data_IF_532273310817
#
_entry.id   IF_532273310817
#
_cell.length_a   1.000
_cell.length_b   1.000
_cell.length_c   1.000
_cell.angle_alpha   90.00
_cell.angle_beta   90.00
_cell.angle_gamma   90.00
#
_symmetry.space_group_name_H-M   'P 1'
#
loop_
_entity.id
_entity.type
_entity.pdbx_description
1 polymer ?
#
# COMPACT_ATOMS: atom_id res chain seq x y z
N UNK A 1 7.95 -3.81 21.32
CA UNK A 1 7.78 -3.17 20.19
C UNK A 1 9.02 -3.13 19.55
N UNK A 2 9.58 -4.00 18.27
CA UNK A 2 10.99 -3.54 17.97
C UNK A 2 11.05 -2.09 16.88
N UNK A 3 12.05 -1.02 17.23
CA UNK A 3 12.02 -0.17 16.28
C UNK A 3 13.01 -0.34 15.36
N UNK A 4 13.11 0.15 14.47
CA UNK A 4 14.16 0.14 13.17
C UNK A 4 14.04 1.36 12.40
N UNK A 5 14.90 1.91 12.23
CA UNK A 5 15.04 3.04 11.77
C UNK A 5 15.50 2.93 10.38
N UNK A 6 15.44 3.88 9.22
CA UNK A 6 15.93 3.87 7.76
C UNK A 6 17.35 4.47 7.48
N UNK A 7 18.02 5.02 6.34
CA UNK A 7 19.02 5.34 5.79
C UNK A 7 18.61 6.86 5.89
N UNK A 8 19.78 7.48 7.20
CA UNK A 8 19.45 9.03 6.80
C UNK A 8 19.40 9.72 5.79
N UNK A 9 18.56 10.84 5.73
CA UNK A 9 18.79 11.62 4.92
C UNK A 9 17.68 10.69 3.19
N UNK A 10 17.76 9.85 3.26
CA UNK A 10 17.24 8.78 2.05
C UNK A 10 15.59 8.68 2.34
N UNK A 11 14.47 8.96 1.62
CA UNK A 11 13.03 8.78 1.80
C UNK A 11 12.78 7.46 1.08
N UNK A 12 13.45 6.81 0.13
CA UNK A 12 13.51 5.49 0.02
C UNK A 12 12.87 4.48 0.49
N UNK A 13 13.27 4.39 1.84
CA UNK A 13 12.90 3.28 2.67
C UNK A 13 11.44 3.53 3.12
N UNK A 14 10.98 4.76 3.11
CA UNK A 14 9.55 5.06 3.45
C UNK A 14 8.93 5.54 2.54
N UNK A 15 9.25 4.69 0.79
CA UNK A 15 8.10 5.55 -0.27
C UNK A 15 7.24 4.75 -0.35
N UNK A 16 6.43 3.61 0.67
CA UNK A 16 4.82 3.75 0.66
C UNK A 16 4.59 4.33 1.12
N UNK A 17 4.94 5.25 2.35
CA UNK A 17 3.87 5.64 3.04
C UNK A 17 4.16 7.05 2.73
N UNK A 18 5.02 7.65 2.12
CA UNK A 18 5.20 8.83 1.19
C UNK A 18 4.37 8.99 -0.07
N UNK A 19 3.55 7.56 -1.17
CA UNK A 19 2.60 7.33 -1.63
C UNK A 19 1.57 7.29 -1.33
N UNK A 20 1.51 6.93 -0.11
CA UNK A 20 -0.02 7.06 0.93
C UNK A 20 -0.02 8.44 1.39
N UNK A 21 1.06 9.31 1.53
CA UNK A 21 0.61 11.04 1.82
C UNK A 21 0.18 12.07 0.85
N UNK A 22 0.80 10.99 -0.26
CA UNK A 22 0.45 12.01 -1.79
C UNK A 22 -1.08 11.37 -2.09
N UNK A 23 -1.71 10.17 -1.57
CA UNK A 23 -3.15 9.92 -1.48
C UNK A 23 -3.85 10.45 -1.01
N UNK A 24 -3.73 10.91 -0.08
CA UNK A 24 -4.18 11.51 1.04
C UNK A 24 -4.54 12.85 0.93
N UNK A 25 -3.55 13.51 0.26
CA UNK A 25 -3.24 14.86 -0.19
C UNK A 25 -4.35 15.64 -1.43
N UNK A 26 -4.09 14.03 -2.39
CA UNK A 26 -5.10 13.89 -3.35
C UNK A 26 -6.80 14.17 -2.92
N UNK A 27 -7.26 12.78 -1.82
CA UNK A 27 -8.48 12.71 -2.07
C UNK A 27 -8.68 14.02 -1.05
N UNK A 28 -8.06 15.23 0.25
CA UNK A 28 -8.28 16.12 0.70
C UNK A 28 -8.36 17.50 -0.60
N UNK A 29 -7.90 17.23 -1.23
CA UNK A 29 -7.50 18.68 -2.02
C UNK A 29 -9.38 18.37 -3.44
N UNK A 30 -9.59 17.14 -3.80
CA UNK A 30 -10.99 16.45 -3.90
C UNK A 30 -12.13 17.31 -3.37
N UNK A 31 -11.61 16.63 -1.76
CA UNK A 31 -13.28 17.04 -1.05
C UNK A 31 -13.48 18.64 -0.76
N UNK A 32 -12.08 19.60 -1.15
CA UNK A 32 -12.27 20.39 -0.65
C UNK A 32 -13.61 21.29 -0.74
N UNK A 33 -14.26 21.32 -2.29
CA UNK A 33 -15.77 22.21 -2.68
C UNK A 33 -16.74 21.82 -1.74
N UNK A 34 -16.69 19.80 -1.24
CA UNK A 34 -18.02 19.86 -1.07
C UNK A 34 -17.96 19.89 0.70
N UNK A 35 -17.00 20.18 1.52
CA UNK A 35 -16.41 20.10 2.61
C UNK A 35 -16.48 21.62 3.62
N UNK A 36 -16.68 22.22 2.79
CA UNK A 36 -15.93 23.95 3.55
C UNK A 36 -16.47 23.62 4.88
N UNK A 37 -18.06 23.25 5.56
CA UNK A 37 -17.84 23.59 6.79
C UNK A 37 -17.69 22.81 7.92
N UNK A 38 -17.04 21.81 6.86
CA UNK A 38 -16.50 20.49 7.99
C UNK A 38 -15.04 20.80 8.43
N UNK A 39 -15.00 20.65 10.27
CA UNK A 39 -13.68 20.75 10.99
C UNK A 39 -12.72 19.78 10.23
N UNK A 40 -11.03 20.31 10.63
CA UNK A 40 -9.81 18.93 9.89
C UNK A 40 -10.31 17.65 10.32
N UNK A 41 -10.88 17.43 11.29
CA UNK A 41 -10.84 16.15 11.45
C UNK A 41 -12.17 15.21 11.01
N UNK A 42 -13.30 15.88 10.58
CA UNK A 42 -14.14 15.20 10.03
C UNK A 42 -13.82 15.29 8.23
N UNK A 43 -13.10 16.07 7.94
CA UNK A 43 -12.55 16.07 6.77
C UNK A 43 -11.23 15.28 6.32
N UNK A 44 -10.57 14.80 7.72
CA UNK A 44 -9.34 13.56 7.52
C UNK A 44 -10.13 12.19 7.59
N UNK A 45 -11.02 12.26 8.66
CA UNK A 45 -11.97 10.79 8.66
C UNK A 45 -12.88 10.30 7.43
N UNK A 46 -13.31 11.25 6.87
CA UNK A 46 -14.09 11.26 5.77
C UNK A 46 -13.14 10.79 4.63
N UNK A 47 -11.73 11.29 4.29
CA UNK A 47 -10.81 10.99 3.29
C UNK A 47 -9.97 9.96 3.35
N UNK A 48 -10.13 9.07 4.63
CA UNK A 48 -9.69 7.82 5.52
C UNK A 48 -10.95 6.93 4.95
N UNK A 49 -11.66 7.39 5.07
CA UNK A 49 -13.19 6.34 4.94
C UNK A 49 -13.14 6.11 3.52
N UNK A 50 -13.14 6.74 2.57
CA UNK A 50 -12.96 7.01 1.13
C UNK A 50 -11.89 6.04 0.76
N UNK A 51 -10.56 6.08 1.47
CA UNK A 51 -9.34 5.53 0.78
C UNK A 51 -9.29 3.77 1.71
N UNK A 52 -10.02 3.81 3.00
CA UNK A 52 -9.93 2.72 3.31
C UNK A 52 -11.34 1.47 2.87
N UNK A 53 -12.51 2.21 2.19
CA UNK A 53 -13.50 1.48 2.20
C UNK A 53 -14.32 1.32 0.82
N UNK A 54 -13.51 2.74 0.19
CA UNK A 54 -14.42 3.03 -1.02
C UNK A 54 -13.66 3.20 -2.55
N UNK A 55 -12.37 3.03 -2.09
CA UNK A 55 -11.09 2.78 -3.17
C UNK A 55 -11.10 1.43 -3.65
N UNK A 56 -11.78 1.30 -5.06
CA UNK A 56 -11.18 0.03 -5.65
C UNK A 56 -10.25 0.12 -6.63
N UNK A 57 -9.31 -0.79 -7.12
CA UNK A 57 -9.10 -0.72 -8.38
C UNK A 57 -9.47 -1.18 -9.25
N UNK A 58 -8.98 -1.63 -10.50
CA UNK A 58 -9.34 -2.32 -11.71
C UNK A 58 -9.10 -3.81 -11.79
N UNK A 59 -7.86 -3.74 -10.86
CA UNK A 59 -7.43 -5.12 -11.11
C UNK A 59 -7.80 -5.94 -9.81
N UNK A 60 -8.35 -5.12 -8.52
CA UNK A 60 -8.65 -5.57 -6.81
C UNK A 60 -9.83 -4.57 -6.77
N UNK A 61 -11.09 -5.68 -7.00
CA UNK A 61 -12.51 -5.06 -6.71
C UNK A 61 -12.92 -5.09 -5.31
N UNK A 62 -11.84 -5.54 -4.29
CA UNK A 62 -11.91 -6.09 -3.17
C UNK A 62 -11.37 -4.18 -2.51
N UNK A 63 -12.43 -3.73 -1.74
CA UNK A 63 -11.20 -2.35 -0.74
C UNK A 63 -10.32 -2.83 0.12
N UNK A 64 -9.02 -1.38 0.54
CA UNK A 64 -8.50 -2.08 1.45
C UNK A 64 -8.61 -2.68 2.59
N UNK A 65 -9.71 -2.07 3.50
CA UNK A 65 -10.17 -2.70 4.64
C UNK A 65 -10.59 -4.20 4.57
N UNK A 66 -10.77 -5.12 3.50
CA UNK A 66 -10.84 -6.05 3.51
C UNK A 66 -9.77 -7.11 3.26
N UNK A 67 -8.53 -6.33 2.88
CA UNK A 67 -7.53 -6.70 2.35
C UNK A 67 -6.74 -6.53 4.06
N UNK A 68 -6.84 -5.69 4.85
CA UNK A 68 -6.17 -5.63 5.89
C UNK A 68 -6.26 -6.73 7.23
N UNK A 69 -8.20 -6.84 6.68
CA UNK A 69 -8.33 -8.05 8.19
C UNK A 69 -8.44 -9.57 7.73
N UNK A 70 -8.67 -9.71 5.92
CA UNK A 70 -8.43 -11.35 5.28
C UNK A 70 -6.85 -11.54 4.56
N UNK A 71 -5.93 -11.25 5.52
CA UNK A 71 -5.04 -11.01 4.32
C UNK A 71 -4.29 -12.44 4.59
N UNK A 72 -4.65 -13.34 5.48
CA UNK A 72 -5.07 -15.18 5.39
C UNK A 72 -4.64 -15.65 4.30
N UNK A 73 -5.51 -15.43 3.51
CA UNK A 73 -6.58 -16.43 2.26
C UNK A 73 -6.98 -15.89 1.07
N UNK A 74 -7.04 -14.21 1.36
CA UNK A 74 -7.55 -13.82 0.05
C UNK A 74 -6.43 -13.26 -1.07
N UNK A 75 -5.54 -12.92 -0.52
CA UNK A 75 -4.02 -13.00 -1.08
C UNK A 75 -2.79 -13.70 -1.05
N UNK A 76 -3.04 -15.00 -0.80
CA UNK A 76 -2.30 -16.09 -1.12
C UNK A 76 -2.67 -16.58 -2.58
N UNK A 77 -1.33 -16.66 -3.28
CA UNK A 77 -1.71 -16.97 -5.24
C UNK A 77 -2.24 -18.36 -4.85
N UNK A 78 -3.01 -18.60 -5.37
CA UNK A 78 -3.66 -19.98 -5.92
C UNK A 78 -2.80 -20.81 -6.23
N UNK A 79 -1.51 -20.52 -7.06
CA UNK A 79 -0.22 -21.63 -7.77
C UNK A 79 0.88 -20.61 -7.40
N UNK A 80 1.62 -21.27 -6.92
CA UNK A 80 3.39 -20.52 -7.17
C UNK A 80 4.38 -21.20 -7.88
N UNK A 81 4.39 -20.52 -9.02
CA UNK A 81 5.02 -21.03 -10.00
C UNK A 81 6.33 -20.70 -9.41
N UNK A 82 7.29 -21.79 -9.67
CA UNK A 82 8.31 -21.82 -10.00
C UNK A 82 9.29 -20.55 -10.44
N UNK A 83 10.20 -19.82 -9.88
CA UNK A 83 10.92 -18.49 -10.19
C UNK A 83 12.26 -19.01 -10.33
N UNK A 84 12.59 -18.16 -11.55
CA UNK A 84 14.58 -17.62 -11.49
C UNK A 84 14.63 -16.86 -10.79
N UNK A 85 15.44 -16.64 -9.81
CA UNK A 85 16.09 -15.49 -9.62
C UNK A 85 17.38 -15.05 -9.78
N UNK A 86 17.97 -13.63 -10.68
CA UNK A 86 18.95 -13.48 -10.59
C UNK A 86 20.29 -12.68 -9.63
N UNK A 87 20.86 -13.54 -9.09
CA UNK A 87 21.72 -13.03 -8.07
C UNK A 87 22.51 -11.89 -8.00
N UNK A 88 22.24 -10.40 -7.26
CA UNK A 88 22.69 -8.94 -7.55
C UNK A 88 23.84 -9.27 -7.20
N UNK A 89 24.99 -10.27 -6.41
CA UNK A 89 26.59 -10.32 -6.12
C UNK A 89 26.97 -11.29 -7.28
N UNK A 90 26.42 -11.94 -7.65
CA UNK A 90 27.08 -13.21 -8.39
C UNK A 90 26.82 -13.03 -10.18
N UNK A 91 26.01 -12.32 -10.00
CA UNK A 91 25.05 -11.98 -11.68
C UNK A 91 24.48 -13.27 -11.94
N UNK A 92 24.67 -14.51 -12.23
CA UNK A 92 24.40 -16.19 -12.05
C UNK A 92 22.96 -15.70 -11.42
N UNK A 93 21.82 -16.51 -12.93
CA UNK A 93 20.76 -16.77 -12.71
C UNK A 93 20.54 -18.41 -11.64
N UNK A 94 19.78 -18.33 -10.51
CA UNK A 94 19.60 -19.46 -9.44
C UNK A 94 18.05 -19.56 -9.49
N UNK A 95 17.79 -21.17 -9.35
CA UNK A 95 16.25 -21.79 -8.67
C UNK A 95 16.49 -22.80 -9.59
N UNK A 96 14.95 -23.30 -9.92
CA UNK A 96 13.78 -23.11 -9.36
C UNK A 96 13.42 -22.75 -7.78
N UNK A 97 12.82 -21.60 -7.16
CA UNK A 97 12.35 -21.16 -6.19
C UNK A 97 10.88 -21.09 -6.28
N UNK A 98 10.11 -21.37 -5.13
CA UNK A 98 8.79 -21.16 -4.98
C UNK A 98 8.74 -19.89 -4.89
N UNK A 99 7.36 -19.07 -5.44
CA UNK A 99 7.38 -18.11 -5.18
C UNK A 99 6.62 -17.76 -4.00
N UNK A 100 7.10 -16.87 -2.94
CA UNK A 100 6.46 -16.88 -1.61
C UNK A 100 5.13 -16.01 -1.35
#
# INVERSE_FOLDING_TARGET
VERKTGIPHSPTGQAVVERAHQTLKQVLARQSSSTEWMSPQQKLCKALFTISFLNRSFENMSPPVVRHFNSGNQFKLSQRPPVLIRDPETWETKGPYELM
#
